data_IF_074757435767
#
_entry.id   IF_074757435767
#
_cell.length_a   1.000
_cell.length_b   1.000
_cell.length_c   1.000
_cell.angle_alpha   90.00
_cell.angle_beta   90.00
_cell.angle_gamma   90.00
#
_symmetry.space_group_name_H-M   'P 1'
#
loop_
_entity.id
_entity.type
_entity.pdbx_description
1 polymer ?
#
# COMPACT_ATOMS: atom_id res chain seq x y z
N UNK A 1 15.37 -8.10 -77.51
CA UNK A 1 15.02 -9.14 -76.45
C UNK A 1 15.59 -8.94 -75.27
N UNK A 2 14.94 -7.82 -74.07
CA UNK A 2 15.42 -8.17 -73.22
C UNK A 2 15.38 -9.19 -71.82
N UNK A 3 16.61 -9.59 -71.38
CA UNK A 3 16.59 -10.84 -70.39
C UNK A 3 16.73 -9.48 -69.01
N UNK A 4 15.51 -9.43 -68.29
CA UNK A 4 15.78 -9.66 -67.13
C UNK A 4 16.54 -10.63 -66.12
N UNK A 5 16.97 -10.11 -65.21
CA UNK A 5 17.98 -11.62 -64.29
C UNK A 5 17.62 -10.75 -62.54
N UNK A 6 17.19 -11.52 -61.65
CA UNK A 6 16.74 -11.37 -60.81
C UNK A 6 17.77 -11.43 -59.73
N UNK A 7 17.19 -10.94 -58.09
CA UNK A 7 17.77 -11.08 -57.06
C UNK A 7 19.33 -10.66 -56.20
N UNK A 8 19.72 -9.76 -55.10
CA UNK A 8 18.65 -10.29 -54.00
C UNK A 8 19.28 -9.14 -52.91
N UNK A 9 19.13 -8.45 -51.46
CA UNK A 9 18.28 -9.39 -51.00
C UNK A 9 17.75 -8.30 -49.45
N UNK A 10 16.79 -8.69 -49.47
CA UNK A 10 16.38 -8.37 -47.76
C UNK A 10 17.03 -8.54 -46.57
N UNK A 11 17.87 -7.94 -46.03
CA UNK A 11 18.76 -7.93 -44.69
C UNK A 11 17.81 -7.52 -43.52
N UNK A 12 16.68 -8.06 -43.36
CA UNK A 12 16.00 -8.54 -41.63
C UNK A 12 16.85 -8.24 -40.43
N UNK A 13 17.72 -7.30 -39.91
CA UNK A 13 17.82 -6.93 -38.62
C UNK A 13 16.56 -7.49 -37.62
N UNK A 14 16.91 -8.51 -37.17
CA UNK A 14 16.25 -9.21 -35.53
C UNK A 14 16.63 -8.52 -34.48
N UNK A 15 16.70 -7.32 -33.99
CA UNK A 15 17.10 -6.90 -32.77
C UNK A 15 16.34 -8.06 -31.87
N UNK A 16 16.75 -9.09 -31.05
CA UNK A 16 16.80 -9.67 -30.30
C UNK A 16 16.77 -8.77 -28.64
N UNK A 17 15.68 -8.24 -28.31
CA UNK A 17 15.88 -7.55 -26.75
C UNK A 17 15.54 -8.46 -25.84
N UNK A 18 16.38 -8.91 -25.12
CA UNK A 18 16.53 -9.68 -24.16
C UNK A 18 15.49 -9.20 -22.73
N UNK A 19 14.55 -9.56 -22.80
CA UNK A 19 13.73 -8.69 -21.46
C UNK A 19 14.55 -9.77 -20.21
N UNK A 20 15.28 -9.07 -19.41
CA UNK A 20 16.00 -9.56 -18.19
C UNK A 20 14.42 -9.62 -17.08
N UNK A 21 14.03 -10.85 -17.04
CA UNK A 21 12.58 -10.92 -15.99
C UNK A 21 13.71 -10.67 -14.65
N UNK A 22 13.22 -9.35 -14.00
CA UNK A 22 14.18 -8.96 -12.96
C UNK A 22 13.15 -10.07 -11.62
N UNK A 23 13.95 -11.22 -11.24
CA UNK A 23 13.04 -11.89 -10.07
C UNK A 23 12.93 -11.23 -9.00
N UNK A 24 11.86 -10.09 -8.55
CA UNK A 24 11.51 -9.72 -7.19
C UNK A 24 11.62 -11.04 -6.39
N UNK A 25 12.89 -10.68 -4.98
CA UNK A 25 12.73 -11.45 -4.33
C UNK A 25 11.40 -11.00 -3.31
N UNK A 26 11.10 -12.24 -2.36
CA UNK A 26 10.02 -12.20 -1.55
C UNK A 26 10.15 -11.01 -0.48
N UNK A 27 9.60 -10.04 -0.72
CA UNK A 27 9.88 -9.28 0.21
C UNK A 27 9.77 -9.97 1.94
N UNK A 28 9.98 -9.90 3.07
CA UNK A 28 10.48 -10.76 3.80
C UNK A 28 8.79 -10.74 4.61
N UNK A 29 8.03 -11.43 4.84
CA UNK A 29 6.89 -11.14 5.98
C UNK A 29 7.53 -10.81 7.17
N UNK A 30 7.25 -9.61 7.52
CA UNK A 30 6.99 -9.16 9.13
C UNK A 30 6.62 -10.51 9.90
N UNK A 31 6.54 -9.75 11.60
CA UNK A 31 5.36 -10.48 12.58
C UNK A 31 3.79 -10.17 12.37
N UNK A 32 3.05 -10.61 12.83
CA UNK A 32 1.53 -9.66 13.58
C UNK A 32 2.03 -9.26 14.55
N UNK A 33 0.87 -8.42 14.43
CA UNK A 33 1.18 -7.02 15.79
C UNK A 33 -0.50 -7.28 16.55
N UNK A 34 -0.56 -7.51 17.64
CA UNK A 34 -1.58 -7.49 18.02
C UNK A 34 -3.55 -7.88 17.08
N UNK A 35 -3.04 -9.09 16.03
CA UNK A 35 -4.07 -9.53 15.61
C UNK A 35 -3.50 -9.12 13.91
N UNK A 36 -3.14 -7.69 13.84
CA UNK A 36 -2.79 -7.38 12.44
C UNK A 36 -2.30 -8.21 11.86
N UNK A 37 -1.92 -8.55 10.82
CA UNK A 37 -1.56 -9.61 9.96
C UNK A 37 0.04 -8.42 9.44
N UNK A 38 0.76 -9.23 9.04
CA UNK A 38 1.96 -8.87 8.46
C UNK A 38 1.68 -8.47 6.74
N UNK A 39 2.03 -7.30 6.61
CA UNK A 39 1.67 -6.46 5.30
C UNK A 39 0.09 -5.59 4.82
N UNK A 40 -0.63 -5.91 6.03
CA UNK A 40 -1.82 -5.23 6.25
C UNK A 40 -1.50 -3.58 6.80
N UNK A 41 -2.67 -2.88 6.45
CA UNK A 41 -3.17 -2.06 6.84
C UNK A 41 -4.44 -2.30 8.13
N UNK A 42 -4.51 -1.87 9.04
CA UNK A 42 -5.53 -2.55 10.10
C UNK A 42 -6.45 -1.23 11.05
N UNK A 43 -7.38 -1.51 10.89
CA UNK A 43 -8.63 -0.83 11.84
C UNK A 43 -9.32 -1.32 13.15
N UNK A 44 -9.02 -1.30 13.88
CA UNK A 44 -9.61 -1.11 15.70
C UNK A 44 -10.80 -0.32 15.98
N UNK A 45 -11.50 -1.13 16.90
CA UNK A 45 -12.71 0.00 16.94
C UNK A 45 -12.62 -0.04 18.80
N UNK A 46 -11.09 0.27 19.05
CA UNK A 46 -11.08 0.25 20.16
C UNK A 46 -9.73 0.26 20.65
N UNK A 47 -9.10 -0.49 22.31
CA UNK A 47 -7.70 -0.89 22.11
C UNK A 47 -7.16 -1.58 20.97
N UNK A 48 -6.17 -1.63 20.79
CA UNK A 48 -5.03 -2.35 19.55
C UNK A 48 -5.07 -3.85 19.58
N UNK A 49 -5.63 -4.40 20.01
CA UNK A 49 -6.16 -5.93 20.52
C UNK A 49 -6.91 -6.65 19.64
N UNK A 50 -6.68 -7.75 19.29
CA UNK A 50 -7.09 -8.78 18.47
C UNK A 50 -8.63 -9.07 18.25
N UNK A 51 -9.20 -8.71 19.34
CA UNK A 51 -10.75 -8.49 19.90
C UNK A 51 -11.49 -7.43 19.54
N UNK A 52 -10.60 -6.08 19.11
CA UNK A 52 -11.33 -5.47 18.61
C UNK A 52 -10.42 -4.77 17.25
N UNK A 53 -10.19 -5.41 16.51
CA UNK A 53 -9.93 -5.78 15.14
C UNK A 53 -10.97 -5.72 14.34
N UNK A 54 -11.63 -4.48 13.45
CA UNK A 54 -12.50 -5.12 12.74
C UNK A 54 -12.79 -4.72 11.01
N UNK A 55 -11.40 -4.38 10.68
CA UNK A 55 -10.60 -4.93 9.48
C UNK A 55 -9.00 -4.78 9.33
N UNK A 56 -9.29 -5.54 8.13
CA UNK A 56 -7.21 -5.47 8.03
C UNK A 56 -7.41 -5.89 6.49
N UNK A 57 -6.16 -5.17 5.65
CA UNK A 57 -6.09 -5.61 4.33
C UNK A 57 -4.49 -5.53 3.86
N UNK A 58 -3.87 -6.30 3.52
CA UNK A 58 -2.98 -5.98 2.32
C UNK A 58 -2.63 -4.74 1.34
N UNK A 59 -3.76 -4.68 0.91
CA UNK A 59 -4.42 -3.68 -0.30
C UNK A 59 -4.75 -2.02 0.11
N UNK A 60 -5.70 -1.83 -0.62
CA UNK A 60 -6.39 -0.42 -0.19
C UNK A 60 -7.62 -0.48 0.83
N UNK A 61 -7.40 0.20 1.94
CA UNK A 61 -8.40 0.30 2.81
C UNK A 61 -10.09 1.59 1.64
N UNK A 62 -10.84 0.45 1.65
CA UNK A 62 -12.06 0.96 1.26
C UNK A 62 -12.58 2.20 2.18
N UNK A 63 -13.15 3.31 1.19
CA UNK A 63 -13.72 4.73 1.49
C UNK A 63 -14.78 4.67 2.46
N UNK A 64 -14.99 5.12 3.48
CA UNK A 64 -15.91 5.20 4.05
C UNK A 64 -16.36 4.39 5.20
N UNK A 65 -14.81 3.41 5.41
CA UNK A 65 -14.56 2.53 6.70
C UNK A 65 -14.03 3.52 8.23
N UNK A 66 -14.57 2.95 9.12
CA UNK A 66 -13.85 3.29 10.64
C UNK A 66 -13.41 3.51 11.13
N UNK A 67 -13.13 4.31 12.14
CA UNK A 67 -11.70 3.05 12.65
C UNK A 67 -11.48 4.26 14.07
N UNK A 68 -11.00 3.47 15.09
CA UNK A 68 -10.82 4.40 16.73
C UNK A 68 -9.17 4.41 16.68
N UNK A 69 -8.35 3.83 16.21
CA UNK A 69 -6.98 3.15 15.87
C UNK A 69 -6.67 2.49 14.35
N UNK A 70 -5.81 3.29 13.70
CA UNK A 70 -5.68 2.67 12.18
C UNK A 70 -4.06 2.39 12.60
N UNK A 71 -3.16 1.21 12.13
CA UNK A 71 -2.12 0.61 12.21
C UNK A 71 -1.60 0.50 11.11
N UNK A 72 -0.05 1.09 10.50
CA UNK A 72 0.36 0.49 9.16
C UNK A 72 1.03 -0.71 9.91
N UNK A 73 0.64 -1.98 9.84
CA UNK A 73 1.89 -3.23 10.34
C UNK A 73 2.17 -3.68 8.52
N UNK A 74 2.76 -2.74 7.62
CA UNK A 74 3.61 -3.21 6.14
C UNK A 74 4.29 -3.74 6.41
N UNK A 75 4.70 -4.27 5.75
CA UNK A 75 6.08 -4.35 5.07
C UNK A 75 7.51 -3.65 4.93
N UNK A 76 8.36 -3.15 5.41
CA UNK A 76 9.88 -2.58 4.88
C UNK A 76 9.91 -2.41 3.30
N UNK A 77 9.66 -1.61 2.64
CA UNK A 77 9.93 -1.99 0.82
C UNK A 77 10.02 0.06 0.68
N UNK A 78 11.16 0.14 0.24
CA UNK A 78 11.85 1.17 0.03
C UNK A 78 10.86 2.07 -0.94
N UNK A 79 9.97 3.24 -0.79
CA UNK A 79 9.21 3.96 -1.32
C UNK A 79 7.71 3.82 -1.46
N UNK A 80 7.46 2.12 -0.88
CA UNK A 80 6.21 1.34 -0.45
C UNK A 80 5.64 1.09 0.32
N UNK A 81 6.37 1.67 1.77
CA UNK A 81 5.88 1.51 2.97
C UNK A 81 5.23 2.05 3.71
N UNK A 82 4.82 3.39 3.32
CA UNK A 82 4.14 4.50 4.09
C UNK A 82 2.51 4.11 3.53
N UNK A 83 1.88 4.40 4.57
CA UNK A 83 -0.27 4.45 4.34
C UNK A 83 -0.08 5.91 4.22
N UNK A 84 -0.39 6.51 3.19
CA UNK A 84 -1.32 7.93 3.04
C UNK A 84 -2.45 7.55 3.14
N UNK A 85 -3.58 8.67 3.72
CA UNK A 85 -4.79 8.84 3.39
C UNK A 85 -5.20 9.76 4.36
N UNK A 86 -6.77 10.22 3.85
CA UNK A 86 -7.37 11.16 4.97
C UNK A 86 -8.39 11.10 5.99
N UNK A 87 -8.57 11.60 6.63
CA UNK A 87 -9.82 10.57 7.55
C UNK A 87 -10.54 12.16 7.96
N UNK A 88 -11.37 12.07 8.34
CA UNK A 88 -12.81 13.37 9.45
C UNK A 88 -13.04 12.61 10.56
N UNK A 89 -13.08 13.22 11.72
CA UNK A 89 -13.67 12.86 12.69
C UNK A 89 -15.24 12.92 12.28
N UNK A 90 -16.01 11.62 12.79
CA UNK A 90 -17.12 11.12 13.03
C UNK A 90 -18.31 12.61 13.42
N UNK A 91 -18.94 12.71 12.67
CA UNK A 91 -19.68 13.73 12.30
C UNK A 91 -19.28 15.42 11.98
N UNK A 92 -17.84 15.17 11.69
CA UNK A 92 -17.28 16.37 11.19
C UNK A 92 -17.46 16.38 9.64
N UNK A 93 -17.27 18.16 9.25
CA UNK A 93 -17.09 17.75 7.30
C UNK A 93 -15.58 18.21 6.99
N UNK A 94 -14.60 18.29 8.35
CA UNK A 94 -13.08 18.68 7.70
C UNK A 94 -12.30 17.02 7.91
N UNK A 95 -11.87 17.35 6.52
CA UNK A 95 -10.71 16.07 6.48
C UNK A 95 -8.98 16.42 6.58
N UNK A 96 -8.24 15.86 7.49
CA UNK A 96 -7.13 15.95 7.54
C UNK A 96 -6.41 14.34 6.47
N UNK A 97 -5.33 15.22 6.42
CA UNK A 97 -4.17 13.91 5.72
C UNK A 97 -3.94 13.32 6.75
N UNK A 98 -3.43 12.29 6.70
CA UNK A 98 -2.12 11.22 7.43
C UNK A 98 -1.38 10.39 6.56
N UNK A 99 -0.31 10.25 7.17
CA UNK A 99 0.58 9.22 6.71
C UNK A 99 1.36 8.54 7.61
N UNK A 100 1.38 7.24 7.90
CA UNK A 100 1.94 6.45 8.59
C UNK A 100 2.83 5.45 8.08
N UNK A 101 4.07 5.35 8.47
CA UNK A 101 5.59 4.99 8.74
C UNK A 101 4.67 3.16 8.67
N UNK A 102 5.53 2.24 8.49
CA UNK A 102 5.40 0.95 8.82
C UNK A 102 6.28 0.83 9.71
N UNK A 103 5.24 -0.51 10.84
CA UNK A 103 5.77 -0.71 12.11
C UNK A 103 7.38 -1.11 12.21
N UNK A 104 8.44 -1.45 13.36
CA UNK A 104 8.17 -0.19 14.79
C UNK A 104 8.55 0.89 15.13
N UNK A 105 8.62 1.90 13.66
CA UNK A 105 8.63 2.94 13.28
C UNK A 105 7.78 3.96 14.24
N UNK A 106 8.23 5.19 15.10
CA UNK A 106 7.40 6.36 15.59
C UNK A 106 6.49 6.50 14.08
N UNK A 107 5.22 6.66 14.74
CA UNK A 107 4.31 7.33 13.44
C UNK A 107 3.56 6.42 13.20
N UNK A 108 3.71 4.97 13.22
CA UNK A 108 3.24 4.23 12.53
C UNK A 108 1.59 3.99 12.93
N UNK A 109 1.24 4.40 13.68
CA UNK A 109 -0.43 4.14 14.23
C UNK A 109 -1.18 6.13 14.02
N UNK A 110 -2.15 5.91 14.01
CA UNK A 110 -3.28 7.17 14.56
C UNK A 110 -4.42 6.68 15.57
N UNK A 111 -4.25 7.42 16.74
CA UNK A 111 -4.81 6.82 17.47
C UNK A 111 -5.61 7.73 17.86
N UNK A 112 -7.30 7.74 17.74
CA UNK A 112 -8.33 8.91 18.18
C UNK A 112 -8.94 8.56 19.37
N UNK A 113 -8.85 7.62 20.11
CA UNK A 113 -9.28 7.22 21.28
C UNK A 113 -9.49 8.50 22.73
N UNK A 114 -8.61 9.24 22.61
CA UNK A 114 -8.10 10.56 23.21
C UNK A 114 -9.18 11.47 23.15
N UNK A 115 -9.52 11.68 21.75
CA UNK A 115 -10.31 12.76 21.20
C UNK A 115 -11.95 12.14 21.80
N UNK A 116 -12.03 10.76 22.21
CA UNK A 116 -13.58 10.63 22.14
C UNK A 116 -14.23 10.24 20.82
N UNK A 117 -13.40 10.46 19.75
CA UNK A 117 -14.69 10.38 18.56
C UNK A 117 -13.37 9.65 17.16
N UNK A 118 -14.49 8.47 16.71
CA UNK A 118 -13.84 7.65 15.80
C UNK A 118 -13.70 8.43 14.39
N UNK A 119 -12.90 8.06 13.72
CA UNK A 119 -12.24 8.54 12.23
C UNK A 119 -13.58 7.95 11.27
N UNK A 120 -13.54 8.39 10.08
CA UNK A 120 -13.87 7.95 8.64
C UNK A 120 -12.64 8.10 7.79
N UNK A 121 -12.11 6.78 7.06
CA UNK A 121 -11.04 6.75 5.97
C UNK A 121 -11.84 7.03 4.71
N UNK A 122 -10.88 7.93 3.63
CA UNK A 122 -10.50 8.20 2.51
C UNK A 122 -9.69 7.87 2.00
N UNK A 123 -9.54 7.89 0.47
CA UNK A 123 -8.53 8.37 -0.86
C UNK A 123 -7.12 7.47 0.18
N UNK A 124 -7.00 6.24 0.68
CA UNK A 124 -6.03 5.72 1.08
C UNK A 124 -5.34 4.99 -0.11
N UNK A 125 -4.22 5.19 -0.08
CA UNK A 125 -3.10 4.88 -0.97
C UNK A 125 -1.37 4.06 0.08
N UNK A 126 -0.31 2.77 -0.58
CA UNK A 126 0.41 3.04 -0.49
C UNK A 126 1.72 3.65 -1.21
N UNK A 127 2.41 4.13 -0.40
CA UNK A 127 3.77 5.21 -1.48
C UNK A 127 5.05 5.25 -0.50
N UNK A 128 5.60 6.02 -0.89
CA UNK A 128 7.13 6.24 -0.41
C UNK A 128 6.81 7.18 0.92
N UNK A 129 8.38 7.68 1.18
CA UNK A 129 8.45 8.56 2.40
C UNK A 129 7.25 9.90 2.95
N UNK A 130 6.99 10.32 3.65
CA UNK A 130 6.19 11.41 4.50
C UNK A 130 6.83 12.56 4.02
#
# INVERSE_FOLDING_TARGET
>A
MIKMLLRAGAVALASAAALSLVAASPAAAGSAWNGCNSGNVCLYGGNPVPSYLKYQTPGLVPDGKTFWVIVNNGNPEPGADHVRFQYRFWGSSTWHSKCLHYRPDGGSMLDLRDGAVGGEIRNMYWGGEC
#
